data_IF_296678875218
#
_entry.id   IF_296678875218
#
_cell.length_a   1.000
_cell.length_b   1.000
_cell.length_c   1.000
_cell.angle_alpha   90.00
_cell.angle_beta   90.00
_cell.angle_gamma   90.00
#
_symmetry.space_group_name_H-M   'P 1'
#
loop_
_entity.id
_entity.type
_entity.pdbx_description
1 polymer ?
#
# COMPACT_ATOMS: atom_id res chain seq x y z
N UNK A 1 -8.51 -21.35 -5.22
CA UNK A 1 -6.76 -21.82 -5.46
C UNK A 1 -5.79 -21.07 -4.91
N UNK A 2 -5.10 -20.58 -4.30
CA UNK A 2 -4.48 -19.67 -3.43
C UNK A 2 -2.90 -20.03 -4.14
N UNK A 3 -2.68 -19.02 -5.24
CA UNK A 3 -1.32 -19.32 -5.61
C UNK A 3 -0.44 -18.51 -4.64
N UNK A 4 0.09 -19.57 -3.87
CA UNK A 4 1.57 -19.05 -2.98
C UNK A 4 2.90 -18.49 -3.76
N UNK A 5 2.74 -16.71 -4.00
CA UNK A 5 3.56 -16.54 -4.47
C UNK A 5 5.09 -16.67 -3.73
N UNK A 6 6.27 -16.92 -4.86
CA UNK A 6 7.38 -17.77 -4.48
C UNK A 6 7.91 -16.21 -3.55
N UNK A 7 8.24 -16.01 -2.32
CA UNK A 7 8.93 -15.10 -1.59
C UNK A 7 10.40 -14.95 -0.92
N UNK A 8 10.67 -14.22 -2.04
CA UNK A 8 12.46 -13.97 -1.69
C UNK A 8 12.30 -12.75 -1.02
N UNK A 9 12.53 -12.93 -0.07
CA UNK A 9 13.37 -11.38 0.83
C UNK A 9 14.60 -11.20 0.27
N UNK A 10 15.43 -11.18 -0.25
CA UNK A 10 16.57 -9.97 -1.27
C UNK A 10 15.85 -9.34 -2.22
N UNK A 11 14.72 -10.08 -3.45
CA UNK A 11 14.58 -9.21 -4.01
C UNK A 11 13.10 -8.69 -3.82
N UNK A 12 12.56 -8.79 -2.54
CA UNK A 12 11.89 -8.16 -1.63
C UNK A 12 12.46 -6.75 -1.37
N UNK A 13 13.61 -6.80 -0.51
CA UNK A 13 14.42 -5.73 -0.18
C UNK A 13 14.96 -4.79 -1.61
N UNK A 14 15.38 -5.28 -2.59
CA UNK A 14 15.66 -4.38 -3.68
C UNK A 14 14.56 -3.87 -4.19
N UNK A 15 13.69 -3.91 -4.68
CA UNK A 15 12.09 -3.64 -5.02
C UNK A 15 11.43 -2.38 -3.69
N UNK A 16 11.99 -2.73 -2.68
CA UNK A 16 11.85 -1.59 -1.57
C UNK A 16 12.75 -0.33 -2.02
N UNK A 17 13.89 -1.21 -1.76
CA UNK A 17 15.16 0.22 -2.12
C UNK A 17 14.66 0.85 -3.71
N UNK A 18 14.35 0.42 -4.42
CA UNK A 18 13.70 1.12 -6.05
C UNK A 18 12.58 2.18 -5.68
N UNK A 19 11.66 1.66 -4.91
CA UNK A 19 10.61 2.55 -4.74
C UNK A 19 11.05 3.27 -3.74
N UNK A 20 11.73 3.31 -2.62
CA UNK A 20 12.32 4.91 -1.68
C UNK A 20 12.86 5.51 -2.55
N UNK A 21 14.01 4.75 -3.73
CA UNK A 21 14.68 5.92 -4.51
C UNK A 21 13.99 6.39 -5.24
N UNK A 22 12.19 6.29 -5.73
CA UNK A 22 12.07 6.81 -6.98
C UNK A 22 10.62 7.94 -5.71
N UNK A 23 10.77 7.67 -4.88
CA UNK A 23 9.67 8.29 -3.91
C UNK A 23 10.67 9.58 -3.16
N UNK A 24 11.96 9.28 -2.89
CA UNK A 24 12.84 10.46 -2.87
C UNK A 24 12.97 11.75 -3.78
N UNK A 25 13.16 11.27 -5.30
CA UNK A 25 13.08 11.74 -6.46
C UNK A 25 11.55 12.59 -6.64
N UNK A 26 10.67 11.62 -6.22
CA UNK A 26 9.70 12.66 -6.06
C UNK A 26 9.32 13.92 -5.58
N UNK A 27 9.71 13.58 -4.21
CA UNK A 27 9.82 15.14 -3.39
C UNK A 27 10.68 15.81 -3.40
N UNK A 28 11.97 15.71 -4.08
CA UNK A 28 12.93 16.47 -4.26
C UNK A 28 12.63 17.11 -5.19
N UNK A 29 11.73 16.33 -6.33
CA UNK A 29 10.96 17.47 -7.31
C UNK A 29 9.46 17.90 -7.26
N UNK A 30 9.26 18.18 -6.20
CA UNK A 30 7.83 18.48 -5.86
C UNK A 30 6.91 18.00 -6.40
N UNK A 31 6.59 16.82 -7.22
CA UNK A 31 5.73 16.29 -7.54
C UNK A 31 4.84 15.32 -6.44
N UNK A 32 5.32 15.15 -5.30
CA UNK A 32 4.61 14.65 -4.19
C UNK A 32 5.11 15.19 -3.06
N UNK A 33 4.53 15.45 -2.39
CA UNK A 33 4.35 16.52 -0.94
C UNK A 33 4.90 15.40 0.25
N UNK A 34 5.47 15.85 1.27
CA UNK A 34 5.47 14.57 2.19
C UNK A 34 4.60 14.38 3.13
N UNK A 35 3.53 14.72 3.07
CA UNK A 35 2.39 14.33 3.71
C UNK A 35 1.33 13.44 2.46
N UNK A 36 1.46 13.74 1.38
CA UNK A 36 1.10 12.84 0.73
C UNK A 36 1.84 11.18 0.34
N UNK A 37 2.93 11.65 0.33
CA UNK A 37 4.04 10.36 0.79
C UNK A 37 3.57 9.66 1.92
N UNK A 38 3.77 9.93 3.18
CA UNK A 38 3.04 9.52 4.08
C UNK A 38 1.51 9.28 4.47
N UNK A 39 1.36 9.55 3.94
CA UNK A 39 -0.86 9.58 3.66
C UNK A 39 -0.39 7.72 2.71
N UNK A 40 0.50 7.84 1.88
CA UNK A 40 0.64 6.51 0.66
C UNK A 40 1.29 5.27 1.82
N UNK A 41 2.48 5.91 2.34
CA UNK A 41 3.51 4.94 3.10
C UNK A 41 2.57 4.01 4.08
N UNK A 42 1.84 4.74 4.53
CA UNK A 42 0.84 4.54 5.56
C UNK A 42 0.62 2.70 6.01
N UNK A 43 0.85 2.73 7.45
CA UNK A 43 -0.04 0.77 7.33
C UNK A 43 -1.58 0.68 7.10
N UNK A 44 -2.13 1.55 6.67
CA UNK A 44 -3.23 1.61 6.28
C UNK A 44 -3.62 2.26 4.65
N UNK A 45 -2.66 2.55 4.07
CA UNK A 45 -2.59 2.96 2.72
C UNK A 45 -3.10 2.14 1.90
N UNK A 46 -3.05 0.56 1.74
CA UNK A 46 -3.72 -0.19 0.94
C UNK A 46 -4.83 -0.75 1.13
N UNK A 47 -5.49 -0.10 2.01
CA UNK A 47 -6.98 -0.30 2.80
C UNK A 47 -7.73 1.14 2.38
N UNK A 48 -7.65 1.85 1.61
CA UNK A 48 -8.54 3.25 0.94
C UNK A 48 -9.30 1.79 0.34
N UNK A 49 -10.23 1.90 1.06
CA UNK A 49 -12.01 0.83 0.85
C UNK A 49 -12.48 1.92 -0.08
N UNK A 50 -12.59 1.47 -1.57
CA UNK A 50 -12.93 2.08 -2.33
C UNK A 50 -14.43 1.83 -2.71
N UNK A 51 -15.09 1.28 -1.97
CA UNK A 51 -16.56 0.96 -2.00
C UNK A 51 -16.74 -0.25 -0.50
N UNK A 52 -17.33 0.16 0.23
CA UNK A 52 -17.35 -0.93 1.61
C UNK A 52 -19.40 -1.16 1.41
N UNK A 53 -20.21 -2.35 1.23
CA UNK A 53 -21.12 -2.26 0.89
C UNK A 53 -21.29 -3.64 2.46
N UNK A 54 -21.75 -2.95 3.36
CA UNK A 54 -21.51 -3.82 4.61
C UNK A 54 -23.50 -4.43 4.58
N UNK A 55 -23.39 -5.68 4.23
CA UNK A 55 -24.66 -6.01 4.13
C UNK A 55 -24.93 -7.06 5.43
N UNK A 56 -25.60 -5.87 6.64
CA UNK A 56 -25.71 -6.44 7.97
C UNK A 56 -27.23 -7.44 7.77
N UNK A 57 -27.02 -8.86 7.97
CA UNK A 57 -28.13 -9.33 7.93
C UNK A 57 -28.14 -10.15 9.18
N UNK A 58 -28.83 -8.85 10.10
CA UNK A 58 -29.47 -9.25 11.41
C UNK A 58 -30.18 -10.38 11.26
N UNK A 59 -29.82 -11.90 11.91
CA UNK A 59 -30.35 -12.60 12.60
C UNK A 59 -31.24 -12.57 13.35
N UNK A 60 -32.30 -12.23 12.98
CA UNK A 60 -33.20 -12.35 14.20
C UNK A 60 -34.22 -13.64 14.99
N UNK A 61 -33.12 -13.81 16.18
CA UNK A 61 -33.59 -14.55 16.93
C UNK A 61 -34.22 -14.07 18.18
#
# INVERSE_FOLDING_TARGET
MFEFGYFNPVERRREKALARAADDYALQNGHVSREELQANNSFLAPLAIVSSSAEHQSAYL
#
